data_IF_592428763332
#
_entry.id   IF_592428763332
#
_cell.length_a   1.000
_cell.length_b   1.000
_cell.length_c   1.000
_cell.angle_alpha   90.00
_cell.angle_beta   90.00
_cell.angle_gamma   90.00
#
_symmetry.space_group_name_H-M   'P 1'
#
loop_
_entity.id
_entity.type
_entity.pdbx_description
1 polymer ?
#
# COMPACT_ATOMS: atom_id res chain seq x y z
N UNK A 1 3.11 -10.86 -5.92
CA UNK A 1 3.30 -10.11 -7.30
C UNK A 1 3.64 -8.95 -7.26
N UNK A 2 4.32 -8.73 -8.38
CA UNK A 2 5.17 -7.37 -8.37
C UNK A 2 4.39 -6.61 -9.57
N UNK A 3 3.91 -5.33 -8.53
CA UNK A 3 2.96 -4.59 -9.74
C UNK A 3 4.01 -2.93 -9.79
N UNK A 4 3.55 -1.90 -10.84
CA UNK A 4 4.09 -0.59 -11.02
C UNK A 4 2.60 0.10 -10.68
N UNK A 5 3.50 1.19 -11.00
CA UNK A 5 2.34 2.21 -10.72
C UNK A 5 1.76 2.23 -11.70
N UNK A 6 2.05 2.16 -13.52
CA UNK A 6 1.00 1.98 -14.37
C UNK A 6 -0.17 0.94 -14.43
N UNK A 7 -0.12 0.14 -13.45
CA UNK A 7 -1.05 -1.03 -13.35
C UNK A 7 -1.94 -0.12 -12.46
N UNK A 8 -1.69 0.62 -11.63
CA UNK A 8 -2.94 1.04 -10.51
C UNK A 8 -4.28 2.06 -11.13
N UNK A 9 -5.49 1.43 -10.83
CA UNK A 9 -5.72 0.79 -9.33
C UNK A 9 -5.42 -0.59 -9.14
N UNK A 10 -4.45 -0.72 -8.13
CA UNK A 10 -4.35 -2.07 -7.60
C UNK A 10 -5.41 -2.89 -6.14
N UNK A 11 -5.57 -4.29 -6.14
CA UNK A 11 -5.43 -4.55 -5.04
C UNK A 11 -4.91 -5.66 -4.38
N UNK A 12 -3.50 -4.90 -3.51
CA UNK A 12 -2.58 -5.76 -3.09
C UNK A 12 -3.35 -7.19 -1.97
N UNK A 13 -2.83 -8.36 -2.20
CA UNK A 13 -2.46 -9.30 -1.20
C UNK A 13 -0.82 -8.99 -0.50
N UNK A 14 -1.48 -9.88 0.92
CA UNK A 14 -0.13 -10.18 1.41
C UNK A 14 1.30 -10.87 0.49
N UNK A 15 2.37 -10.31 0.67
CA UNK A 15 2.80 -10.73 -0.21
C UNK A 15 3.16 -9.93 -1.60
N UNK A 16 2.24 -9.07 -1.99
CA UNK A 16 2.22 -8.58 -2.58
C UNK A 16 2.89 -7.13 -2.67
N UNK A 17 3.70 -6.44 -3.93
CA UNK A 17 3.90 -4.86 -3.62
C UNK A 17 3.62 -4.13 -5.21
N UNK A 18 3.33 -2.91 -4.84
CA UNK A 18 3.65 -2.14 -5.87
C UNK A 18 4.84 -1.32 -5.71
N UNK A 19 5.33 -0.82 -6.93
CA UNK A 19 6.58 0.15 -6.93
C UNK A 19 5.93 1.75 -7.66
N UNK A 20 5.82 2.49 -7.05
CA UNK A 20 5.80 3.64 -7.90
C UNK A 20 6.76 4.49 -8.58
N UNK A 21 6.37 5.50 -9.53
CA UNK A 21 7.38 5.35 -10.92
C UNK A 21 8.85 6.64 -10.07
N UNK A 22 8.79 6.96 -8.62
CA UNK A 22 9.50 7.31 -8.10
C UNK A 22 10.09 6.29 -7.38
N UNK A 23 10.24 5.16 -7.42
CA UNK A 23 10.97 3.89 -6.88
C UNK A 23 10.17 3.49 -5.22
N UNK A 24 9.29 4.28 -4.99
CA UNK A 24 8.95 3.97 -3.67
C UNK A 24 8.34 2.77 -3.92
N UNK A 25 8.04 2.04 -2.95
CA UNK A 25 7.11 0.27 -2.70
C UNK A 25 6.14 0.72 -1.97
N UNK A 26 5.30 0.08 -2.32
CA UNK A 26 4.42 -0.13 -1.24
C UNK A 26 3.47 -1.81 -1.04
N UNK A 27 3.64 -2.01 0.22
CA UNK A 27 3.51 -3.31 0.72
C UNK A 27 2.27 -3.69 2.06
N UNK A 28 1.97 -4.40 2.32
CA UNK A 28 1.70 -5.01 3.53
C UNK A 28 1.80 -6.21 4.43
N UNK A 29 1.67 -6.24 5.76
CA UNK A 29 1.97 -7.39 6.26
C UNK A 29 0.92 -7.35 7.25
N UNK A 30 0.00 -8.64 6.96
CA UNK A 30 -1.16 -8.65 8.20
C UNK A 30 -0.90 -8.91 9.54
N UNK A 31 -1.84 -8.42 10.51
CA UNK A 31 -1.02 -8.52 11.81
C UNK A 31 -2.70 -8.16 12.47
N UNK A 32 -3.37 -9.03 13.48
CA UNK A 32 -4.30 -9.41 13.96
C UNK A 32 -5.76 -8.57 13.61
N UNK A 33 -5.82 -8.68 11.97
CA UNK A 33 -6.97 -8.27 11.52
C UNK A 33 -6.47 -6.60 10.98
N UNK A 34 -5.39 -6.01 10.66
CA UNK A 34 -4.99 -4.81 10.40
C UNK A 34 -3.78 -5.18 9.24
N UNK A 35 -3.81 -3.79 8.63
CA UNK A 35 -3.02 -4.15 7.46
C UNK A 35 -1.48 -3.25 7.93
N UNK A 36 -0.62 -3.50 8.40
CA UNK A 36 0.64 -2.94 8.54
C UNK A 36 1.52 -2.30 7.43
N UNK A 37 1.06 -1.16 6.90
CA UNK A 37 1.89 -0.80 5.55
C UNK A 37 3.07 -0.20 5.74
N UNK A 38 3.60 -0.93 4.92
CA UNK A 38 5.16 -0.47 4.86
C UNK A 38 5.79 0.37 3.46
N UNK A 39 6.20 1.35 3.93
CA UNK A 39 6.46 2.08 2.35
C UNK A 39 7.92 1.93 2.30
N UNK A 40 8.85 2.14 1.06
CA UNK A 40 10.00 1.99 0.73
C UNK A 40 10.53 0.71 1.31
N UNK A 41 11.62 0.50 1.64
CA UNK A 41 12.45 -0.27 2.55
C UNK A 41 12.52 -0.35 3.87
N UNK A 42 11.42 0.52 4.82
CA UNK A 42 11.36 0.40 6.11
C UNK A 42 10.96 -1.18 6.64
N UNK A 43 11.31 -0.90 7.74
CA UNK A 43 11.22 -2.19 8.62
C UNK A 43 9.99 -1.85 9.57
N UNK A 44 9.55 -0.86 10.13
CA UNK A 44 8.46 -0.14 10.78
C UNK A 44 7.16 -0.13 9.97
N UNK A 45 6.08 -0.68 10.36
CA UNK A 45 5.15 0.09 9.63
C UNK A 45 4.52 1.37 9.50
N UNK A 46 4.50 2.03 8.14
CA UNK A 46 4.44 3.07 8.17
C UNK A 46 3.15 4.07 9.13
N UNK A 47 2.14 2.67 8.24
CA UNK A 47 0.89 3.32 9.17
C UNK A 47 0.37 1.59 9.41
N UNK A 48 -1.06 1.62 10.63
CA UNK A 48 -1.40 0.29 10.59
C UNK A 48 -3.04 0.65 9.84
N UNK A 49 -3.29 0.07 9.09
CA UNK A 49 -5.61 0.40 8.71
C UNK A 49 -5.97 -0.77 9.26
N UNK A 50 -6.77 -0.74 9.62
CA UNK A 50 -8.31 -1.71 9.77
C UNK A 50 -8.89 -1.68 8.90
N UNK A 51 -9.67 -2.44 8.46
CA UNK A 51 -10.68 -2.55 7.30
C UNK A 51 -11.62 -1.61 7.51
N UNK A 52 -11.83 -1.14 5.70
CA UNK A 52 -12.80 0.17 5.73
C UNK A 52 -11.89 1.68 5.97
N UNK A 53 -10.41 1.31 6.45
CA UNK A 53 -9.68 2.80 7.02
C UNK A 53 -8.65 3.32 5.70
N UNK A 54 -8.82 4.42 5.47
CA UNK A 54 -7.75 5.06 4.44
C UNK A 54 -6.28 5.65 4.92
N UNK A 55 -5.70 5.67 4.30
CA UNK A 55 -4.16 6.71 4.60
C UNK A 55 -3.95 7.33 3.27
N UNK A 56 -3.75 8.43 3.17
CA UNK A 56 -3.02 9.47 1.73
C UNK A 56 -1.85 9.32 2.07
N UNK A 57 -0.81 8.60 1.37
CA UNK A 57 0.83 8.73 0.68
C UNK A 57 0.87 9.49 -0.15
N UNK A 58 1.85 10.41 0.10
CA UNK A 58 2.66 11.62 -0.54
C UNK A 58 4.18 11.06 -0.56
N UNK A 59 3.89 10.27 -2.19
CA UNK A 59 5.60 10.16 -2.76
C UNK A 59 6.09 11.35 -3.83
N UNK A 60 7.34 11.21 -4.31
CA UNK A 60 7.53 12.34 -5.28
C UNK A 60 7.00 12.65 -6.64
N UNK A 61 6.20 10.60 -6.62
CA UNK A 61 5.78 10.46 -8.18
C UNK A 61 4.00 10.98 -8.23
N UNK A 62 3.48 11.53 -6.79
CA UNK A 62 2.00 12.06 -6.42
C UNK A 62 1.77 11.74 -5.44
N UNK A 63 0.40 11.94 -5.33
CA UNK A 63 -0.55 11.10 -4.11
C UNK A 63 -0.83 10.09 -3.96
N UNK A 64 -1.54 9.42 -3.41
CA UNK A 64 -2.10 8.08 -3.90
C UNK A 64 -2.42 7.65 -2.08
N UNK A 65 -4.05 7.43 -2.55
CA UNK A 65 -4.78 6.42 -1.64
C UNK A 65 -4.72 4.78 -1.09
N UNK A 66 -4.87 4.61 0.03
CA UNK A 66 -4.05 2.93 0.39
C UNK A 66 -5.55 2.97 1.49
N UNK A 67 -6.16 2.13 0.76
CA UNK A 67 -7.51 1.77 1.54
C UNK A 67 -7.96 0.13 2.34
N UNK A 68 -7.57 0.01 3.31
CA UNK A 68 -7.47 -0.98 4.16
C UNK A 68 -9.08 -2.09 3.09
N UNK A 69 -8.86 -3.11 2.87
CA UNK A 69 -10.03 -4.38 2.85
C UNK A 69 -9.78 -5.14 3.71
N UNK A 70 -10.77 -6.48 4.16
CA UNK A 70 -11.00 -7.18 4.63
C UNK A 70 -9.85 -8.56 4.88
N UNK A 71 -9.04 -8.12 3.61
CA UNK A 71 -7.99 -9.73 3.15
C UNK A 71 -6.82 -8.56 2.45
N UNK A 72 -7.07 -7.40 2.29
CA UNK A 72 -6.24 -6.94 1.10
C UNK A 72 -5.69 -5.11 0.90
N UNK A 73 -5.11 -4.72 0.82
CA UNK A 73 -5.30 -3.34 0.46
C UNK A 73 -5.21 -3.07 -0.90
N UNK A 74 -5.92 -1.94 -1.45
CA UNK A 74 -6.21 -1.28 -2.57
C UNK A 74 -5.16 -0.42 -3.01
N UNK A 75 -4.51 0.17 -3.57
CA UNK A 75 -3.99 1.23 -3.53
C UNK A 75 -4.21 1.65 -4.94
N UNK A 76 -4.48 3.41 -4.84
CA UNK A 76 -4.94 4.17 -6.12
C UNK A 76 -4.05 5.16 -6.12
N UNK A 77 -3.71 6.15 -7.76
CA UNK A 77 -3.41 7.75 -7.72
C UNK A 77 -4.58 8.35 -7.55
N UNK A 78 -4.46 9.45 -6.57
CA UNK A 78 -5.14 10.85 -6.72
C UNK A 78 -4.69 11.81 -7.00
#
# INVERSE_FOLDING_TARGET
MDYQENDLPVVLREGDMVRLADGTTVRFDESGGARDVMIGDEFNARCTLFPTMDYELAAGSGSYRLTAGDSDLKVEKI
#
